data_IF_481126053473
#
_entry.id   IF_481126053473
#
_cell.length_a   1.000
_cell.length_b   1.000
_cell.length_c   1.000
_cell.angle_alpha   90.00
_cell.angle_beta   90.00
_cell.angle_gamma   90.00
#
_symmetry.space_group_name_H-M   'P 1'
#
loop_
_entity.id
_entity.type
_entity.pdbx_description
1 polymer ?
#
# COMPACT_ATOMS: atom_id res chain seq x y z
N UNK A 1 -33.03 5.30 10.85
CA UNK A 1 -33.15 4.58 12.45
C UNK A 1 -33.91 3.43 12.63
N UNK A 2 -33.34 2.23 12.02
CA UNK A 2 -34.21 1.03 12.05
C UNK A 2 -34.25 0.95 13.84
N UNK A 3 -34.97 0.23 14.64
CA UNK A 3 -35.11 0.23 15.97
C UNK A 3 -34.01 -1.72 16.11
N UNK A 4 -33.38 -1.70 16.96
CA UNK A 4 -32.73 -2.96 17.56
C UNK A 4 -34.03 -3.26 18.33
N UNK A 5 -35.54 -4.18 17.65
CA UNK A 5 -35.89 -4.69 18.02
C UNK A 5 -36.06 -6.27 17.14
N UNK A 6 -35.29 -6.50 16.46
CA UNK A 6 -35.39 -7.94 15.59
C UNK A 6 -34.95 -9.25 16.35
N UNK A 7 -35.59 -9.99 16.48
CA UNK A 7 -34.71 -11.21 17.28
C UNK A 7 -33.44 -11.97 16.57
N UNK A 8 -33.94 -11.36 15.16
CA UNK A 8 -32.67 -11.92 14.10
C UNK A 8 -31.65 -10.89 13.94
N UNK A 9 -31.13 -10.05 14.63
CA UNK A 9 -29.82 -9.63 14.62
C UNK A 9 -28.47 -10.17 14.79
N UNK A 10 -27.75 -10.13 14.43
CA UNK A 10 -26.30 -10.56 13.84
C UNK A 10 -26.42 -12.39 14.05
N UNK A 11 -27.52 -13.13 13.08
CA UNK A 11 -26.95 -14.46 13.15
C UNK A 11 -26.43 -14.83 11.91
N UNK A 12 -26.02 -13.89 11.06
CA UNK A 12 -24.88 -14.70 9.72
C UNK A 12 -23.70 -13.68 9.22
N UNK A 13 -22.86 -13.95 8.73
CA UNK A 13 -21.86 -12.92 8.21
C UNK A 13 -21.95 -11.73 7.66
N UNK A 14 -23.36 -11.58 6.79
CA UNK A 14 -23.88 -10.94 5.67
C UNK A 14 -24.60 -9.82 6.67
N UNK A 15 -24.84 -10.00 7.30
CA UNK A 15 -25.66 -9.05 8.46
C UNK A 15 -24.68 -8.14 9.00
N UNK A 16 -23.54 -8.22 9.31
CA UNK A 16 -22.52 -7.92 10.02
C UNK A 16 -21.82 -6.63 8.85
N UNK A 17 -21.47 -7.55 8.07
CA UNK A 17 -21.06 -6.56 7.02
C UNK A 17 -21.75 -5.73 6.12
N UNK A 18 -23.39 -5.79 6.38
CA UNK A 18 -24.60 -4.87 5.94
C UNK A 18 -24.37 -3.59 7.08
N UNK A 19 -24.33 -3.47 8.19
CA UNK A 19 -24.17 -3.23 9.56
C UNK A 19 -22.78 -2.17 9.55
N UNK A 20 -22.01 -2.65 9.00
CA UNK A 20 -21.22 -1.50 9.07
C UNK A 20 -20.54 -0.65 8.16
N UNK A 21 -20.82 0.81 8.13
CA UNK A 21 -21.22 1.97 7.54
C UNK A 21 -19.60 1.69 6.20
N UNK A 22 -20.07 2.27 4.94
CA UNK A 22 -18.67 2.07 3.71
C UNK A 22 -17.73 2.63 3.53
N UNK A 23 -18.28 3.76 4.17
CA UNK A 23 -17.06 4.65 4.89
C UNK A 23 -15.62 4.33 5.72
N UNK A 24 -16.43 3.59 6.61
CA UNK A 24 -15.20 2.89 7.74
C UNK A 24 -14.53 1.57 6.91
N UNK A 25 -15.09 1.14 5.75
CA UNK A 25 -14.30 0.07 4.72
C UNK A 25 -13.44 0.84 3.98
N UNK A 26 -13.84 2.03 3.61
CA UNK A 26 -13.02 3.00 2.47
C UNK A 26 -11.65 3.69 3.03
N UNK A 27 -12.25 4.40 5.00
CA UNK A 27 -11.18 4.64 5.19
C UNK A 27 -10.13 3.59 5.96
N UNK A 28 -10.19 2.43 6.11
CA UNK A 28 -9.69 1.70 6.83
C UNK A 28 -8.78 1.29 5.69
N UNK A 29 -9.62 0.97 4.44
CA UNK A 29 -8.60 0.97 3.45
C UNK A 29 -7.18 1.67 2.98
N UNK A 30 -7.53 3.24 3.32
CA UNK A 30 -7.01 3.81 2.99
C UNK A 30 -5.33 4.13 3.79
N UNK A 31 -6.17 4.01 5.13
CA UNK A 31 -5.18 3.81 6.25
C UNK A 31 -4.06 2.28 6.23
N UNK A 32 -4.78 1.25 5.71
CA UNK A 32 -3.90 -0.19 5.49
C UNK A 32 -2.88 0.38 4.30
N UNK A 33 -3.42 0.63 3.00
CA UNK A 33 -2.71 0.85 2.11
C UNK A 33 -1.59 1.87 2.20
N UNK A 34 -1.41 2.74 3.04
CA UNK A 34 -0.30 4.04 3.83
C UNK A 34 0.53 2.76 4.52
N UNK A 35 -0.14 2.47 5.35
CA UNK A 35 1.00 2.00 6.81
C UNK A 35 1.39 0.63 6.10
N UNK A 36 1.10 -0.34 5.71
CA UNK A 36 1.53 -1.61 5.44
C UNK A 36 2.94 -0.61 3.97
N UNK A 37 2.70 -0.22 3.03
CA UNK A 37 3.66 0.21 2.30
C UNK A 37 4.77 1.26 3.07
N UNK A 38 4.65 2.09 3.85
CA UNK A 38 5.49 2.55 5.06
C UNK A 38 6.27 1.52 5.70
N UNK A 39 5.66 0.30 6.04
CA UNK A 39 6.46 -0.54 6.90
C UNK A 39 7.21 -1.57 6.07
N UNK A 40 6.81 -1.83 4.68
CA UNK A 40 7.42 -2.09 3.82
C UNK A 40 9.25 -1.80 3.67
N UNK A 41 8.62 -0.04 3.23
CA UNK A 41 9.74 0.64 3.09
C UNK A 41 10.40 0.94 4.43
N UNK A 42 10.29 0.77 5.54
CA UNK A 42 11.30 0.52 7.02
C UNK A 42 11.94 -0.25 6.83
N UNK A 43 11.29 -1.24 6.61
CA UNK A 43 12.05 -2.85 6.64
C UNK A 43 13.19 -3.15 5.58
N UNK A 44 13.13 -2.67 4.50
CA UNK A 44 14.11 -2.97 3.34
C UNK A 44 14.71 -1.86 3.63
N UNK A 45 14.50 -0.45 4.30
CA UNK A 45 16.04 0.45 4.75
C UNK A 45 16.84 -0.01 6.32
N UNK A 46 15.94 -0.67 7.00
CA UNK A 46 16.61 -1.26 7.93
C UNK A 46 17.69 -2.51 7.51
N UNK A 47 17.28 -3.51 6.75
CA UNK A 47 17.81 -4.47 6.32
C UNK A 47 19.37 -3.83 5.17
N UNK A 48 18.83 -3.06 4.56
CA UNK A 48 20.33 -2.87 3.41
C UNK A 48 21.02 -1.45 4.49
N UNK A 49 20.21 -0.97 4.97
CA UNK A 49 21.06 0.04 5.84
C UNK A 49 22.15 -0.65 7.17
N UNK A 50 21.81 -1.64 7.41
CA UNK A 50 22.52 -2.16 8.11
C UNK A 50 23.94 -2.85 7.70
N UNK A 51 23.81 -3.79 6.59
CA UNK A 51 24.48 -3.79 5.65
C UNK A 51 25.39 -2.94 5.31
N UNK A 52 24.94 -1.93 4.51
CA UNK A 52 25.46 -0.59 4.79
C UNK A 52 26.59 -0.57 5.32
N UNK A 53 26.25 0.32 6.93
CA UNK A 53 26.84 0.53 7.81
C UNK A 53 28.08 -0.85 7.76
N UNK A 54 27.95 -1.82 8.24
CA UNK A 54 28.74 -2.77 8.42
C UNK A 54 29.99 -2.96 7.56
N UNK A 55 29.32 -2.87 6.03
CA UNK A 55 30.24 -2.86 4.71
C UNK A 55 31.70 -1.63 5.29
N UNK A 56 30.85 0.05 4.92
CA UNK A 56 31.86 0.70 5.45
C UNK A 56 32.41 0.92 5.82
N UNK A 57 32.47 0.18 6.84
CA UNK A 57 33.82 0.28 7.85
C UNK A 57 35.03 -0.21 7.46
N UNK A 58 35.44 -1.31 6.52
CA UNK A 58 36.37 -1.77 6.06
C UNK A 58 36.51 -1.34 4.42
N UNK A 59 35.47 -1.19 3.52
CA UNK A 59 35.19 -0.15 2.03
C UNK A 59 34.36 1.16 2.39
N UNK A 60 34.66 1.70 3.11
CA UNK A 60 34.15 3.14 2.85
C UNK A 60 33.51 3.90 1.38
N UNK A 61 34.14 3.22 0.29
CA UNK A 61 33.50 3.43 -1.16
C UNK A 61 31.91 3.34 -1.70
N UNK A 62 31.61 1.69 -0.44
CA UNK A 62 29.90 1.51 -0.83
C UNK A 62 29.16 2.35 -0.12
N UNK A 63 29.58 3.59 0.00
CA UNK A 63 28.58 4.45 1.28
C UNK A 63 27.67 4.62 0.13
N UNK A 64 28.27 5.70 -0.61
CA UNK A 64 27.78 6.80 -1.61
C UNK A 64 27.29 6.33 -2.69
N UNK A 65 27.92 5.04 -3.93
CA UNK A 65 27.10 4.42 -4.70
C UNK A 65 25.95 3.01 -3.99
N UNK A 66 25.91 3.10 -3.04
CA UNK A 66 24.94 1.70 -3.01
C UNK A 66 23.43 2.76 -2.02
N UNK A 67 23.61 3.73 -2.06
CA UNK A 67 22.08 4.81 -1.32
C UNK A 67 21.19 4.88 -2.34
N UNK A 68 21.38 4.12 -3.69
CA UNK A 68 20.67 3.65 -4.73
C UNK A 68 19.28 2.70 -3.77
N UNK A 69 20.16 1.78 -3.74
CA UNK A 69 19.19 0.41 -2.80
C UNK A 69 17.96 1.52 -1.56
N UNK A 70 18.65 2.41 -1.08
CA UNK A 70 17.59 2.79 0.11
C UNK A 70 16.66 3.94 -0.64
N UNK A 71 17.06 4.37 -1.66
CA UNK A 71 16.32 5.24 -2.42
C UNK A 71 14.89 4.52 -3.21
N UNK A 72 15.27 3.29 -3.61
CA UNK A 72 14.07 2.03 -4.48
C UNK A 72 13.71 1.57 -3.02
N UNK A 73 13.64 1.35 -1.54
CA UNK A 73 13.34 1.12 -0.56
C UNK A 73 12.18 2.50 -0.53
N UNK A 74 12.50 3.46 -0.48
CA UNK A 74 11.74 4.60 -0.30
C UNK A 74 10.56 4.77 -1.22
N UNK A 75 10.69 4.86 -2.35
CA UNK A 75 9.67 4.69 -3.95
C UNK A 75 8.88 3.52 -3.26
N UNK A 76 8.83 3.08 -2.62
CA UNK A 76 7.82 1.99 -2.30
C UNK A 76 6.69 2.87 -1.24
N UNK A 77 7.70 3.36 -0.87
CA UNK A 77 6.71 4.35 0.62
C UNK A 77 5.66 5.53 -0.62
N UNK A 78 6.31 6.26 -1.39
CA UNK A 78 5.51 7.42 -2.49
C UNK A 78 4.91 6.28 -3.01
N UNK A 79 4.55 5.40 -3.31
CA UNK A 79 3.47 4.44 -4.16
C UNK A 79 2.13 4.13 -2.99
N UNK A 80 2.67 4.00 -1.97
CA UNK A 80 1.38 4.05 -1.16
C UNK A 80 0.96 5.62 -0.68
N UNK A 81 1.84 6.31 -0.06
CA UNK A 81 1.50 7.68 -0.29
C UNK A 81 0.23 8.00 -1.53
N UNK A 82 0.96 8.06 -2.77
CA UNK A 82 0.17 8.10 -3.73
C UNK A 82 -1.08 7.14 -3.83
N UNK A 83 -1.66 5.93 -3.39
CA UNK A 83 -2.42 5.38 -3.55
C UNK A 83 -3.50 5.69 -2.27
N UNK A 84 -3.22 6.13 -1.47
CA UNK A 84 -3.70 6.87 -0.36
C UNK A 84 -4.45 8.33 -1.01
N UNK A 85 -3.94 9.35 -1.49
CA UNK A 85 -4.69 10.46 -1.78
C UNK A 85 -5.15 10.07 -3.27
N UNK A 86 -4.80 8.88 -4.08
CA UNK A 86 -6.41 8.64 -5.24
C UNK A 86 -7.46 8.20 -4.23
N UNK A 87 -7.14 7.25 -3.63
CA UNK A 87 -8.60 6.62 -2.70
C UNK A 87 -9.16 7.33 -1.97
N UNK A 88 -8.18 8.28 -0.99
CA UNK A 88 -8.97 9.43 -0.11
C UNK A 88 -9.95 10.21 -1.58
N UNK A 89 -9.64 10.65 -2.81
CA UNK A 89 -9.94 11.46 -3.30
C UNK A 89 -11.46 11.28 -3.99
N UNK A 90 -11.49 9.66 -4.46
CA UNK A 90 -12.76 8.67 -4.14
C UNK A 90 -13.85 9.00 -3.48
N UNK A 91 -13.25 9.34 -2.07
CA UNK A 91 -14.38 9.22 -0.91
C UNK A 91 -14.97 10.43 -0.86
N UNK A 92 -16.25 10.68 -1.41
CA UNK A 92 -16.63 12.33 -1.21
C UNK A 92 -17.61 12.10 0.24
N UNK A 93 -17.42 13.32 1.06
CA UNK A 93 -18.19 13.05 2.46
C UNK A 93 -19.79 13.48 1.28
N UNK A 94 -20.94 12.73 2.45
CA UNK A 94 -22.11 12.51 1.66
C UNK A 94 -22.49 13.90 2.25
N UNK A 95 -22.98 15.41 1.62
CA UNK A 95 -23.54 16.11 2.04
C UNK A 95 -24.54 16.15 3.40
N UNK A 96 -25.01 17.10 3.76
CA UNK A 96 -26.02 17.35 4.40
C UNK A 96 -27.42 16.73 3.72
N UNK A 97 -28.00 15.39 3.87
CA UNK A 97 -28.95 14.97 2.49
C UNK A 97 -29.93 15.92 3.49
N UNK A 98 -30.96 16.62 2.36
CA UNK A 98 -32.04 17.13 2.45
C UNK A 98 -33.27 16.74 2.11
N UNK A 99 -35.07 16.88 2.44
CA UNK A 99 -36.04 15.82 2.26
C UNK A 99 -36.57 15.39 0.84
N UNK A 100 -35.36 16.13 -0.35
CA UNK A 100 -36.07 15.89 -1.42
C UNK A 100 -34.48 15.81 -2.32
N UNK A 101 -33.97 14.91 -2.16
CA UNK A 101 -32.66 14.63 -2.87
C UNK A 101 -33.38 12.92 -2.94
N UNK A 102 -32.63 12.35 -4.56
CA UNK A 102 -32.61 10.79 -4.73
C UNK A 102 -32.12 10.24 -4.18
N UNK A 103 -32.86 8.61 -4.06
CA UNK A 103 -32.92 7.56 -3.24
C UNK A 103 -31.52 7.07 -3.52
N UNK A 104 -30.28 6.80 -2.60
CA UNK A 104 -29.32 6.35 -2.54
C UNK A 104 -29.32 5.53 -3.48
N UNK A 105 -28.08 4.88 -4.11
CA UNK A 105 -28.16 3.05 -4.57
C UNK A 105 -27.35 2.42 -3.93
N UNK A 106 -27.67 1.61 -2.59
CA UNK A 106 -27.23 1.44 -1.45
C UNK A 106 -26.19 0.39 -1.57
N UNK A 107 -26.18 -0.52 -2.89
CA UNK A 107 -25.86 -1.26 -3.68
C UNK A 107 -24.55 -0.53 -4.20
N UNK A 108 -24.47 0.02 -5.10
CA UNK A 108 -23.40 0.75 -5.18
C UNK A 108 -22.77 0.98 -4.64
N UNK A 109 -22.80 1.62 -3.25
CA UNK A 109 -22.31 2.64 -1.77
C UNK A 109 -21.34 1.45 -1.36
N UNK A 110 -22.18 0.11 -0.98
CA UNK A 110 -21.06 -0.76 -0.42
C UNK A 110 -20.44 -1.80 -1.23
N UNK A 111 -20.61 -1.61 -2.75
CA UNK A 111 -19.49 -1.79 -3.75
C UNK A 111 -18.69 -0.61 -3.81
N UNK A 112 -18.27 0.29 -3.23
CA UNK A 112 -17.70 1.74 -3.84
C UNK A 112 -16.69 1.37 -2.44
N UNK A 113 -17.01 1.11 -1.07
CA UNK A 113 -16.52 1.01 -0.02
C UNK A 113 -15.96 -0.65 -0.04
N UNK A 114 -16.28 -1.11 -0.83
CA UNK A 114 -15.89 -2.19 -0.57
C UNK A 114 -14.18 -2.81 -1.79
N UNK A 115 -14.53 -2.08 -2.61
CA UNK A 115 -13.60 -1.90 -3.62
C UNK A 115 -12.62 -1.09 -3.22
N UNK A 116 -12.67 0.22 -2.53
CA UNK A 116 -11.63 0.44 -2.18
C UNK A 116 -10.61 0.51 -0.78
N UNK A 117 -11.64 -0.49 0.05
CA UNK A 117 -10.66 -1.42 1.02
C UNK A 117 -10.07 -2.91 -0.01
N UNK A 118 -10.17 -3.04 -0.44
CA UNK A 118 -9.91 -3.98 -1.10
C UNK A 118 -8.61 -3.47 -2.45
N UNK A 119 -8.80 -2.58 -2.88
CA UNK A 119 -7.67 -1.46 -3.14
C UNK A 119 -5.89 -1.40 -2.52
N UNK A 120 -7.08 -0.77 -1.71
CA UNK A 120 -6.02 -0.37 -0.18
C UNK A 120 -5.26 -1.44 0.25
N UNK A 121 -6.18 -2.89 0.63
CA UNK A 121 -4.97 -4.13 1.44
C UNK A 121 -4.15 -4.16 0.12
N UNK A 122 -4.69 -4.68 -1.27
CA UNK A 122 -3.68 -5.13 -2.09
C UNK A 122 -2.74 -4.71 -2.02
N UNK A 123 -2.81 -2.86 -2.40
CA UNK A 123 -1.66 -2.39 -3.27
C UNK A 123 -0.35 -2.58 -1.66
N UNK A 124 -1.12 -2.41 -0.35
CA UNK A 124 -0.18 -2.21 0.51
C UNK A 124 0.96 -3.24 1.00
N UNK A 125 0.07 -4.69 0.78
CA UNK A 125 0.40 -5.69 0.79
C UNK A 125 1.75 -5.78 -0.33
N UNK A 126 1.42 -5.90 -0.78
CA UNK A 126 2.22 -5.76 -2.50
C UNK A 126 3.63 -4.63 -2.04
N UNK A 127 3.25 -3.67 -1.33
CA UNK A 127 4.28 -2.82 -1.24
C UNK A 127 5.03 -3.31 -0.29
N UNK A 128 4.65 -3.84 0.70
CA UNK A 128 4.94 -4.62 2.10
C UNK A 128 5.98 -5.90 1.73
N UNK A 129 5.91 -6.57 0.74
CA UNK A 129 6.63 -7.63 -0.20
C UNK A 129 7.55 -6.89 -1.01
N UNK A 130 7.41 -5.88 -1.79
CA UNK A 130 8.19 -5.23 -3.06
C UNK A 130 9.56 -4.68 -1.71
N UNK A 131 9.00 -3.68 -0.97
CA UNK A 131 9.80 -3.18 0.04
C UNK A 131 11.14 -4.41 0.86
N UNK A 132 10.63 -5.21 1.11
CA UNK A 132 11.04 -6.31 1.89
C UNK A 132 12.08 -7.01 0.89
N UNK A 133 11.69 -7.03 -0.08
CA UNK A 133 12.60 -7.78 -1.26
C UNK A 133 13.55 -7.11 -1.83
N UNK A 134 13.55 -5.95 -2.08
CA UNK A 134 14.36 -4.93 -2.32
C UNK A 134 15.49 -4.71 -1.35
N UNK A 135 15.00 -4.96 -0.12
CA UNK A 135 15.99 -4.60 1.30
C UNK A 135 17.06 -5.63 0.78
N UNK A 136 16.40 -6.96 1.21
CA UNK A 136 16.78 -8.11 0.94
C UNK A 136 18.44 -7.97 -0.43
N UNK A 137 17.91 -7.95 -1.69
CA UNK A 137 18.88 -7.57 -2.87
C UNK A 137 19.36 -6.59 -2.34
N UNK A 138 19.48 -5.19 -2.04
CA UNK A 138 19.94 -3.97 -1.70
C UNK A 138 20.95 -4.70 -0.39
N UNK A 139 20.83 -5.29 0.50
CA UNK A 139 22.00 -6.01 1.40
C UNK A 139 22.79 -7.03 0.91
N UNK A 140 22.47 -7.39 -0.11
CA UNK A 140 22.73 -8.45 -1.13
C UNK A 140 24.04 -7.61 -2.06
N UNK A 141 23.69 -6.42 -2.28
CA UNK A 141 24.65 -5.49 -3.35
C UNK A 141 25.81 -5.00 -2.52
N UNK A 142 25.24 -4.29 -1.69
CA UNK A 142 25.93 -4.03 -0.65
C UNK A 142 27.29 -4.67 -0.36
N UNK A 143 27.16 -6.13 0.24
CA UNK A 143 27.96 -6.79 0.65
C UNK A 143 28.66 -7.50 -0.48
N UNK A 144 28.41 -7.64 -2.16
CA UNK A 144 28.92 -7.88 -2.98
C UNK A 144 30.06 -6.82 -3.48
N UNK A 145 29.63 -5.75 -3.36
CA UNK A 145 30.19 -4.43 -4.21
C UNK A 145 31.56 -4.68 -3.11
N UNK A 146 31.49 -4.17 -2.14
CA UNK A 146 32.39 -4.53 -0.05
C UNK A 146 33.58 -5.39 -1.36
N UNK A 147 33.51 -6.10 -1.40
CA UNK A 147 34.21 -7.38 -1.53
C UNK A 147 34.70 -7.15 -3.38
N UNK A 148 33.62 -7.26 -4.74
CA UNK A 148 34.24 -6.43 -5.85
C UNK A 148 32.96 -5.54 -6.54
N UNK A 149 33.77 -4.38 -6.75
CA UNK A 149 32.99 -3.61 -7.64
C UNK A 149 32.18 -3.51 -8.81
N UNK A 150 32.76 -4.88 -9.63
CA UNK A 150 32.30 -4.74 -10.49
C UNK A 150 30.71 -5.95 -10.22
N UNK A 151 30.64 -6.05 -9.73
CA UNK A 151 29.41 -7.08 -9.30
C UNK A 151 27.87 -6.12 -9.00
N UNK A 152 28.20 -4.93 -8.58
CA UNK A 152 26.86 -3.67 -8.30
C UNK A 152 26.20 -3.87 -9.63
N UNK A 153 26.55 -3.45 -10.79
CA UNK A 153 25.30 -3.22 -11.67
C UNK A 153 24.68 -4.38 -11.98
N UNK A 154 25.12 -5.85 -12.11
CA UNK A 154 24.71 -6.98 -12.40
C UNK A 154 23.07 -6.93 -11.38
N UNK A 155 23.81 -6.83 -9.51
CA UNK A 155 22.88 -7.18 -8.71
C UNK A 155 21.90 -6.07 -8.54
N UNK A 156 22.00 -4.76 -8.90
CA UNK A 156 21.29 -3.76 -8.75
C UNK A 156 20.18 -4.05 -10.48
N UNK A 157 20.11 -4.79 -11.25
CA UNK A 157 19.35 -5.02 -12.06
C UNK A 157 18.03 -6.12 -11.31
N UNK A 158 18.38 -7.02 -10.22
CA UNK A 158 17.69 -7.44 -9.69
C UNK A 158 17.11 -6.46 -8.51
N UNK A 159 17.43 -5.68 -8.31
CA UNK A 159 16.29 -4.47 -7.81
C UNK A 159 15.42 -4.26 -7.93
N UNK A 160 16.07 -3.63 -9.41
CA UNK A 160 15.13 -2.85 -10.11
C UNK A 160 13.65 -4.11 -10.36
N UNK A 161 13.77 -5.11 -10.86
CA UNK A 161 12.97 -6.21 -10.93
C UNK A 161 11.70 -6.04 -9.94
N UNK A 162 13.04 -6.60 -8.37
CA UNK A 162 12.11 -6.76 -7.14
C UNK A 162 11.11 -5.04 -6.93
N UNK A 163 11.98 -3.80 -7.09
CA UNK A 163 10.66 -2.53 -7.15
C UNK A 163 9.79 -2.73 -8.07
N UNK A 164 9.61 -3.35 -9.28
CA UNK A 164 8.46 -3.07 -9.96
C UNK A 164 7.30 -4.16 -9.48
N UNK A 165 8.00 -4.66 -8.37
CA UNK A 165 5.91 -5.64 -8.04
C UNK A 165 5.64 -4.65 -7.37
N UNK A 166 5.53 -3.28 -6.57
CA UNK A 166 5.44 -2.38 -6.01
C UNK A 166 4.29 -1.61 -7.08
N UNK A 167 5.02 -1.11 -8.40
CA UNK A 167 4.08 -0.58 -9.63
C UNK A 167 3.15 -1.51 -9.89
N UNK A 168 3.24 -2.87 -10.09
CA UNK A 168 2.35 -3.44 -10.09
C UNK A 168 1.08 -3.84 -9.24
N UNK A 169 1.21 -3.71 -8.01
CA UNK A 169 0.15 -3.73 -6.87
C UNK A 169 -0.43 -2.32 -7.12
N UNK A 170 0.01 -1.30 -7.82
CA UNK A 170 -0.42 0.04 -7.37
C UNK A 170 -1.39 0.08 -8.72
N UNK A 171 -1.06 -0.47 -10.00
CA UNK A 171 -1.68 -0.98 -11.23
C UNK A 171 -3.31 -1.42 -10.49
N UNK A 172 -2.93 -2.38 -10.48
CA UNK A 172 -4.05 -3.64 -9.88
C UNK A 172 -5.21 -2.53 -8.79
N UNK A 173 -4.50 -2.06 -7.93
CA UNK A 173 -5.21 -1.05 -6.97
C UNK A 173 -6.21 0.04 -7.55
N UNK A 174 -5.40 0.70 -9.00
CA UNK A 174 -6.40 1.89 -9.42
C UNK A 174 -6.94 0.93 -10.02
N UNK A 175 -7.35 0.11 -10.49
CA UNK A 175 -8.25 -0.56 -11.50
C UNK A 175 -9.34 -1.09 -10.81
N UNK A 176 -8.92 -1.55 -9.66
CA UNK A 176 -9.81 -2.30 -8.96
C UNK A 176 -10.68 -0.93 -8.50
N UNK A 177 -10.55 0.27 -8.39
CA UNK A 177 -10.99 1.59 -7.13
C UNK A 177 -11.48 2.35 -8.48
N UNK A 178 -11.59 1.85 -9.38
CA UNK A 178 -12.08 3.09 -10.97
C UNK A 178 -13.47 2.96 -10.74
N UNK A 179 -13.95 1.53 -10.93
CA UNK A 179 -15.63 1.78 -10.47
C UNK A 179 -16.50 1.93 -9.57
N UNK A 180 -15.18 2.27 -8.05
CA UNK A 180 -15.89 2.85 -7.39
C UNK A 180 -16.57 4.33 -7.36
N UNK A 181 -17.76 4.47 -7.85
CA UNK A 181 -18.30 5.85 -7.07
C UNK A 181 -18.84 6.04 -5.70
N UNK A 182 -18.40 7.01 -5.27
CA UNK A 182 -19.65 7.36 -4.15
C UNK A 182 -20.27 8.54 -3.90
N UNK A 183 -21.52 8.37 -3.84
CA UNK A 183 -22.78 9.20 -4.43
C UNK A 183 -22.28 10.36 -3.88
N UNK A 184 -22.55 11.75 -4.39
CA UNK A 184 -22.46 13.08 -3.95
C UNK A 184 -23.19 13.27 -2.84
#
# INVERSE_FOLDING_TARGET
MSTATDELFNQGWGDVLSNISPYAWGSMGVALGLTLSIVGAAWGIFITGSSLLGAAVKAPRVRSKNLVSIIFCEATAIYGVIIAIILQSKMNQPGLRNEGDEPINEQALYFAGYAVFGSGIAVGLTNLASGVSVGIAGSSCVLADAQNAALYVTILIVEIFASALGIFGVIVGIILSNNAEFPK
#
